data_IF_299940295185
#
_entry.id   IF_299940295185
#
_cell.length_a   1.000
_cell.length_b   1.000
_cell.length_c   1.000
_cell.angle_alpha   90.00
_cell.angle_beta   90.00
_cell.angle_gamma   90.00
#
_symmetry.space_group_name_H-M   'P 1'
#
loop_
_entity.id
_entity.type
_entity.pdbx_description
1 polymer ?
#
# COMPACT_ATOMS: atom_id res chain seq x y z
N UNK A 1 16.63 -20.28 -2.26
CA UNK A 1 15.30 -20.32 -2.02
C UNK A 1 14.77 -18.56 -2.42
N UNK A 2 14.47 -18.75 -3.52
CA UNK A 2 13.59 -17.62 -3.77
C UNK A 2 12.58 -17.30 -3.25
N UNK A 3 11.84 -16.76 -1.96
CA UNK A 3 10.86 -16.36 -1.78
C UNK A 3 9.76 -15.39 -2.84
N UNK A 4 9.20 -15.91 -3.58
CA UNK A 4 8.21 -15.42 -4.35
C UNK A 4 7.15 -14.02 -3.26
N UNK A 5 7.74 -13.14 -2.46
CA UNK A 5 6.92 -12.76 -1.93
C UNK A 5 5.72 -12.01 -2.68
N UNK A 6 4.31 -12.56 -2.59
CA UNK A 6 3.17 -12.14 -2.84
C UNK A 6 2.80 -11.14 -1.91
N UNK A 7 3.14 -10.10 -2.48
CA UNK A 7 3.04 -9.06 -1.74
C UNK A 7 1.06 -8.67 -1.56
N UNK A 8 0.48 -9.34 -0.55
CA UNK A 8 -0.75 -8.98 -0.62
C UNK A 8 -1.36 -7.67 -0.49
N UNK A 9 -2.67 -7.23 -0.62
CA UNK A 9 -4.19 -6.30 -0.27
C UNK A 9 -3.86 -5.75 1.21
N UNK A 10 -3.21 -6.59 1.83
CA UNK A 10 -3.26 -6.64 3.93
C UNK A 10 -2.03 -5.58 4.08
N UNK A 11 -0.70 -6.31 3.59
CA UNK A 11 0.39 -5.76 3.58
C UNK A 11 0.27 -4.10 2.97
N UNK A 12 -0.19 -4.17 1.74
CA UNK A 12 -0.05 -2.59 1.01
C UNK A 12 -0.93 -1.85 2.00
N UNK A 13 -2.23 -1.87 2.97
CA UNK A 13 -2.68 -0.98 3.64
C UNK A 13 -1.95 -1.04 5.09
N UNK A 14 -1.57 -2.23 5.81
CA UNK A 14 -0.48 -1.67 6.69
C UNK A 14 0.61 -0.97 5.68
N UNK A 15 1.52 -1.00 5.42
CA UNK A 15 2.56 0.16 5.32
C UNK A 15 1.70 1.37 4.46
N UNK A 16 0.36 1.45 4.28
CA UNK A 16 -0.05 2.91 4.42
C UNK A 16 -0.62 3.53 5.51
N UNK A 17 -1.08 2.56 6.36
CA UNK A 17 -1.30 3.42 7.57
C UNK A 17 0.29 3.53 8.46
N UNK A 18 1.07 3.06 8.64
CA UNK A 18 2.43 3.36 8.74
C UNK A 18 2.47 4.61 8.06
N UNK A 19 2.73 4.87 6.64
CA UNK A 19 3.02 5.79 6.15
C UNK A 19 2.24 7.12 6.29
N UNK A 20 0.99 6.93 6.88
CA UNK A 20 -0.16 8.38 7.28
C UNK A 20 0.25 7.98 8.74
N UNK A 21 0.84 7.27 9.70
CA UNK A 21 1.34 7.56 11.12
C UNK A 21 2.44 8.31 11.56
N UNK A 22 3.30 8.03 10.57
CA UNK A 22 4.80 9.09 10.37
C UNK A 22 4.42 10.35 9.56
N UNK A 23 2.93 10.55 8.78
CA UNK A 23 3.10 11.87 8.22
C UNK A 23 4.01 11.67 7.17
N UNK A 24 4.06 10.78 6.34
CA UNK A 24 4.64 10.48 5.14
C UNK A 24 3.80 10.55 4.06
N UNK A 25 2.28 10.04 4.01
CA UNK A 25 1.74 9.64 2.91
C UNK A 25 1.00 11.26 2.21
N UNK A 26 1.15 10.51 0.96
CA UNK A 26 0.70 11.71 0.03
C UNK A 26 -1.02 11.84 0.00
N UNK A 27 -1.73 12.87 -0.31
CA UNK A 27 -2.57 13.28 -1.10
C UNK A 27 -3.62 11.91 -1.55
N UNK A 28 -2.67 11.59 -2.39
CA UNK A 28 -3.48 10.36 -3.30
C UNK A 28 -3.81 8.65 -2.39
N UNK A 29 -2.57 8.92 -1.55
CA UNK A 29 -2.81 7.72 -0.77
C UNK A 29 -3.31 7.86 0.47
N UNK A 30 -4.11 8.98 1.11
CA UNK A 30 -5.02 9.39 1.68
C UNK A 30 -6.17 8.92 1.56
N UNK A 31 -6.23 9.79 0.36
CA UNK A 31 -7.58 9.41 -0.55
C UNK A 31 -7.93 7.78 -0.67
N UNK A 32 -7.37 7.05 -1.06
CA UNK A 32 -6.89 5.67 -1.49
C UNK A 32 -7.53 4.75 -0.13
N UNK A 33 -6.52 5.69 1.14
CA UNK A 33 -6.88 5.06 2.25
C UNK A 33 -8.31 5.42 2.95
N UNK A 34 -8.67 6.38 2.67
CA UNK A 34 -10.22 6.42 2.77
C UNK A 34 -11.18 5.99 2.08
N UNK A 35 -11.06 5.91 0.60
CA UNK A 35 -11.53 5.02 -0.09
C UNK A 35 -11.94 3.45 0.35
N UNK A 36 -11.05 3.10 0.52
CA UNK A 36 -10.76 1.66 1.65
C UNK A 36 -11.45 1.55 3.08
N UNK A 37 -11.31 2.45 3.68
CA UNK A 37 -12.61 2.82 4.77
C UNK A 37 -13.67 2.71 4.33
N UNK A 38 -13.95 3.57 3.18
CA UNK A 38 -15.70 3.57 3.15
C UNK A 38 -16.20 2.57 2.46
N UNK A 39 -15.69 1.51 1.35
CA UNK A 39 -15.59 0.70 0.74
C UNK A 39 -15.91 -0.34 1.19
N UNK A 40 -14.71 -0.66 1.93
CA UNK A 40 -14.54 -2.10 2.72
C UNK A 40 -13.39 -2.86 2.33
N UNK A 41 -13.07 -2.63 0.85
CA UNK A 41 -12.01 -3.18 0.13
C UNK A 41 -10.85 -2.22 -0.45
N UNK A 42 -9.76 -2.51 -1.12
CA UNK A 42 -8.64 -1.65 -1.46
C UNK A 42 -8.99 -1.43 -3.00
N UNK A 43 -8.86 -0.67 -3.81
CA UNK A 43 -8.68 -0.43 -5.43
C UNK A 43 -7.57 -0.55 -5.93
N UNK A 44 -7.46 -2.55 -6.27
CA UNK A 44 -6.18 -2.83 -6.92
C UNK A 44 -5.51 -2.16 -7.83
N UNK A 45 -6.52 -1.77 -8.54
CA UNK A 45 -6.85 -1.51 -10.22
C UNK A 45 -6.23 0.40 -9.87
N UNK A 46 -6.13 1.01 -8.75
CA UNK A 46 -5.49 2.29 -9.13
C UNK A 46 -3.66 2.49 -9.12
N UNK A 47 -3.55 3.55 -9.71
CA UNK A 47 -2.10 3.49 -9.95
C UNK A 47 -1.61 3.76 -8.60
N UNK A 48 -1.76 4.54 -7.12
CA UNK A 48 -1.34 4.39 -6.32
C UNK A 48 -1.17 3.33 -5.59
N UNK A 49 -2.24 2.38 -5.98
CA UNK A 49 -1.91 0.36 -5.13
C UNK A 49 -0.84 0.71 -5.69
N UNK A 50 -0.43 0.22 -6.84
CA UNK A 50 0.52 -0.35 -7.57
C UNK A 50 2.05 0.18 -7.48
N UNK A 51 2.23 1.34 -7.27
CA UNK A 51 3.14 2.12 -6.72
C UNK A 51 3.51 2.04 -5.47
N UNK A 52 2.55 2.20 -4.32
CA UNK A 52 2.70 1.52 -3.17
C UNK A 52 2.89 0.07 -2.46
N UNK A 53 2.42 -1.18 -3.84
CA UNK A 53 3.05 -2.12 -3.84
C UNK A 53 4.33 -2.09 -4.33
N UNK A 54 4.82 -1.77 -5.29
CA UNK A 54 6.24 -1.73 -5.85
C UNK A 54 7.15 -1.18 -4.71
N UNK A 55 6.61 -0.28 -4.40
CA UNK A 55 7.74 0.40 -3.19
C UNK A 55 7.75 -0.83 -2.13
N UNK A 56 6.85 -1.18 -1.56
CA UNK A 56 7.33 -2.35 -0.52
C UNK A 56 8.15 -3.19 -1.36
N UNK A 57 8.24 -3.76 -2.44
CA UNK A 57 8.95 -5.17 -3.12
C UNK A 57 10.02 -4.10 -3.55
N UNK A 58 10.73 -2.80 -3.66
CA UNK A 58 11.72 -2.51 -3.60
C UNK A 58 12.38 -2.45 -2.05
N UNK A 59 11.84 -2.16 -0.87
CA UNK A 59 12.25 -2.16 0.40
C UNK A 59 12.39 -3.09 1.18
N UNK A 60 11.73 -4.34 0.70
CA UNK A 60 11.81 -5.69 1.20
C UNK A 60 13.35 -6.43 0.71
N UNK A 61 13.88 -5.66 -0.09
CA UNK A 61 15.18 -6.29 -0.92
C UNK A 61 16.45 -5.63 -0.85
N UNK A 62 16.11 -4.56 0.52
CA UNK A 62 17.12 -4.01 0.91
C UNK A 62 17.43 -4.51 2.29
#
# INVERSE_FOLDING_TARGET
MEYNFIITSSEVIEYLEEKIKDNLAYDDELELYEDYKWNGTINTGRYTYQLLKREIENNLFY
#
